data_IF_815382826785
#
_entry.id   IF_815382826785
#
_cell.length_a   1.000
_cell.length_b   1.000
_cell.length_c   1.000
_cell.angle_alpha   90.00
_cell.angle_beta   90.00
_cell.angle_gamma   90.00
#
_symmetry.space_group_name_H-M   'P 1'
#
loop_
_entity.id
_entity.type
_entity.pdbx_description
1 polymer ?
#
# COMPACT_ATOMS: atom_id res chain seq x y z
N UNK A 1 9.06 23.05 -4.47
CA UNK A 1 9.22 22.57 -3.35
C UNK A 1 10.09 20.98 -3.03
N UNK A 2 9.01 19.74 -3.69
CA UNK A 2 8.94 18.97 -3.51
C UNK A 2 10.59 18.16 -4.92
N UNK A 3 10.56 18.70 -6.34
CA UNK A 3 11.46 19.04 -7.21
C UNK A 3 13.04 19.03 -6.62
N UNK A 4 13.19 20.48 -5.73
CA UNK A 4 14.25 20.39 -5.02
C UNK A 4 14.65 19.70 -4.19
N UNK A 5 13.83 19.06 -3.52
CA UNK A 5 14.27 18.34 -1.77
C UNK A 5 14.58 16.52 -2.64
N UNK A 6 13.84 16.69 -3.88
CA UNK A 6 14.51 15.14 -4.77
C UNK A 6 16.17 15.50 -5.12
N UNK A 7 15.93 16.81 -5.62
CA UNK A 7 17.37 16.98 -6.60
C UNK A 7 18.58 17.30 -4.94
N UNK A 8 18.15 17.63 -4.04
CA UNK A 8 19.26 17.88 -3.05
C UNK A 8 19.59 16.21 -2.11
N UNK A 9 18.29 15.40 -2.19
CA UNK A 9 18.66 14.13 -1.92
C UNK A 9 19.35 13.29 -3.12
N UNK A 10 19.22 13.32 -4.29
CA UNK A 10 20.36 12.87 -4.97
C UNK A 10 21.67 13.47 -5.15
N UNK A 11 21.55 14.64 -4.79
CA UNK A 11 23.18 15.41 -4.24
C UNK A 11 23.96 14.81 -3.56
N UNK A 12 22.91 14.69 -2.33
CA UNK A 12 23.98 14.17 -1.40
C UNK A 12 23.62 12.33 -0.87
N UNK A 13 23.38 11.66 -2.38
CA UNK A 13 23.71 10.25 -2.39
C UNK A 13 22.25 9.09 -2.74
N UNK A 14 20.97 10.03 -2.36
CA UNK A 14 20.50 9.18 -1.88
C UNK A 14 19.97 7.89 -3.56
N UNK A 15 20.08 6.63 -3.18
CA UNK A 15 19.82 5.71 -4.34
C UNK A 15 18.38 4.95 -4.58
N UNK A 16 17.96 5.37 -3.59
CA UNK A 16 16.20 5.06 -3.77
C UNK A 16 15.60 6.57 -2.94
N UNK A 17 14.57 6.54 -3.59
CA UNK A 17 13.65 8.07 -2.71
C UNK A 17 12.16 6.99 -2.50
N UNK A 18 11.77 7.48 -1.52
CA UNK A 18 10.33 7.23 -1.47
C UNK A 18 9.84 8.43 -1.06
N UNK A 19 8.61 8.90 -1.82
CA UNK A 19 7.32 9.72 -1.19
C UNK A 19 6.60 9.04 -0.49
N UNK A 20 6.28 9.72 0.73
CA UNK A 20 5.02 9.22 1.47
C UNK A 20 3.91 10.33 1.36
N UNK A 21 2.77 10.59 0.91
CA UNK A 21 1.75 11.54 0.72
C UNK A 21 0.43 11.33 1.53
N UNK A 22 0.28 12.56 2.21
CA UNK A 22 -1.04 11.99 2.43
C UNK A 22 -2.21 13.36 1.88
N UNK A 23 -2.97 12.24 0.76
CA UNK A 23 -3.58 12.73 -0.12
C UNK A 23 -5.55 12.25 0.05
N UNK A 24 -5.91 12.84 -1.59
CA UNK A 24 -7.00 12.16 -1.69
C UNK A 24 -8.65 12.60 -1.24
N UNK A 25 -9.24 12.22 -1.39
CA UNK A 25 -10.34 11.97 -0.18
C UNK A 25 -10.61 10.78 0.27
N UNK A 26 -11.36 11.17 1.31
CA UNK A 26 -11.62 10.26 2.78
C UNK A 26 -12.65 9.47 2.36
N UNK A 27 -12.94 8.08 2.34
CA UNK A 27 -13.52 6.82 2.11
C UNK A 27 -13.81 6.93 0.80
N UNK A 28 -13.15 7.15 -0.52
CA UNK A 28 -13.50 6.93 -1.92
C UNK A 28 -11.88 5.83 -1.90
N UNK A 29 -12.69 4.83 -2.49
CA UNK A 29 -11.93 3.56 -2.92
C UNK A 29 -10.99 3.56 -4.38
N UNK A 30 -11.15 4.45 -5.59
CA UNK A 30 -10.65 4.83 -6.48
C UNK A 30 -9.60 6.79 -6.01
N UNK A 31 -8.70 6.63 -6.72
CA UNK A 31 -7.93 7.53 -6.75
C UNK A 31 -8.69 8.60 -7.46
N UNK A 32 -7.94 9.94 -7.10
CA UNK A 32 -8.37 11.10 -7.96
C UNK A 32 -7.73 11.17 -9.06
N UNK A 33 -7.90 12.00 -10.39
CA UNK A 33 -7.29 12.46 -10.85
C UNK A 33 -5.84 13.48 -10.98
N UNK A 34 -5.69 14.00 -9.64
CA UNK A 34 -5.61 15.04 -9.15
C UNK A 34 -4.25 13.86 -8.54
N UNK A 35 -4.36 13.12 -7.81
CA UNK A 35 -3.09 11.81 -6.81
C UNK A 35 -2.76 11.65 -8.26
N UNK A 36 -3.06 10.72 -9.81
CA UNK A 36 -2.56 10.28 -10.84
C UNK A 36 -1.45 11.52 -11.63
N UNK A 37 -2.02 12.50 -11.32
CA UNK A 37 -0.93 13.50 -12.17
C UNK A 37 -0.02 14.03 -11.04
N UNK A 38 -0.06 13.99 -10.04
CA UNK A 38 1.09 14.29 -8.84
C UNK A 38 2.03 12.97 -9.02
N UNK A 39 1.03 11.89 -8.84
CA UNK A 39 2.46 10.41 -8.97
C UNK A 39 2.61 10.45 -10.30
N UNK A 40 2.48 10.68 -11.45
CA UNK A 40 3.50 10.48 -12.79
C UNK A 40 4.40 11.90 -12.41
N UNK A 41 3.95 12.99 -11.81
CA UNK A 41 5.12 14.18 -11.72
C UNK A 41 6.30 13.85 -11.18
N UNK A 42 6.00 13.14 -10.07
CA UNK A 42 6.79 12.62 -8.59
C UNK A 42 7.32 11.34 -9.60
N UNK A 43 7.29 10.61 -10.12
CA UNK A 43 8.16 9.37 -11.27
C UNK A 43 9.00 10.32 -11.81
N UNK A 44 8.21 11.34 -12.86
CA UNK A 44 9.29 12.01 -14.05
C UNK A 44 10.34 12.40 -12.88
N UNK A 45 10.23 12.83 -11.73
CA UNK A 45 11.60 13.61 -11.00
C UNK A 45 12.10 12.72 -10.26
N UNK A 46 12.07 11.07 -10.44
CA UNK A 46 12.88 9.92 -10.03
C UNK A 46 12.70 9.39 -8.59
N UNK A 47 11.03 9.81 -8.24
CA UNK A 47 10.79 8.88 -6.81
C UNK A 47 10.72 7.78 -7.35
N UNK A 48 11.00 6.43 -6.42
CA UNK A 48 11.43 5.18 -7.11
C UNK A 48 9.90 4.29 -6.31
N UNK A 49 9.68 4.81 -5.77
CA UNK A 49 8.00 4.78 -4.80
C UNK A 49 7.27 5.50 -3.91
N UNK A 50 6.20 5.25 -4.54
CA UNK A 50 5.29 6.37 -3.45
C UNK A 50 3.94 5.60 -2.48
N UNK A 51 4.07 6.06 -1.38
CA UNK A 51 2.98 5.24 -0.46
C UNK A 51 2.15 6.19 -0.07
N UNK A 52 1.39 6.31 -0.49
CA UNK A 52 -0.12 7.21 -0.16
C UNK A 52 -0.77 6.74 1.62
N UNK A 53 -1.55 7.62 1.90
CA UNK A 53 -2.41 7.54 2.50
C UNK A 53 -3.65 8.39 2.90
N UNK A 54 -4.28 8.43 3.87
CA UNK A 54 -5.35 9.84 4.56
C UNK A 54 -6.53 9.40 4.10
N UNK A 55 -7.06 8.76 2.80
CA UNK A 55 -8.80 8.21 2.63
C UNK A 55 -8.64 7.22 3.19
N UNK A 56 -8.73 6.85 4.33
CA UNK A 56 -9.06 5.69 4.99
C UNK A 56 -9.51 4.43 5.07
N UNK A 57 -9.15 4.29 3.66
CA UNK A 57 -9.54 2.67 3.04
C UNK A 57 -8.59 2.90 1.95
N UNK A 58 -8.39 1.37 1.60
CA UNK A 58 -7.47 1.21 0.58
C UNK A 58 -7.54 1.13 -0.92
N UNK A 59 -6.50 2.17 -1.80
CA UNK A 59 -6.74 2.35 -2.91
C UNK A 59 -5.84 1.95 -3.96
N UNK A 60 -6.21 1.99 -5.40
CA UNK A 60 -5.01 1.06 -5.90
C UNK A 60 -3.63 0.89 -5.93
N UNK A 61 -3.24 0.00 -6.46
CA UNK A 61 -1.69 -0.35 -6.42
C UNK A 61 -1.52 0.05 -8.05
N UNK A 62 -0.85 0.74 -8.54
CA UNK A 62 0.23 0.93 -9.90
C UNK A 62 1.79 0.93 -10.16
N UNK A 63 2.21 0.78 -11.45
CA UNK A 63 3.53 1.33 -11.95
C UNK A 63 3.21 2.94 -12.82
N UNK A 64 3.76 3.65 -12.36
CA UNK A 64 4.20 4.59 -13.70
C UNK A 64 4.98 4.76 -14.20
N UNK A 65 5.66 5.04 -15.24
CA UNK A 65 6.83 5.20 -15.98
C UNK A 65 6.86 6.63 -16.24
N UNK A 66 8.36 7.22 -16.74
CA UNK A 66 8.69 8.40 -17.13
C UNK A 66 9.17 7.47 -18.44
N UNK A 67 8.33 7.97 -19.09
CA UNK A 67 8.72 7.88 -20.95
C UNK A 67 10.12 8.60 -21.33
N UNK A 68 10.85 9.39 -20.66
CA UNK A 68 11.90 10.07 -20.99
C UNK A 68 13.09 8.85 -21.41
N UNK A 69 12.94 8.71 -19.56
CA UNK A 69 14.39 7.55 -19.16
C UNK A 69 14.06 6.37 -18.98
N UNK A 70 12.63 6.05 -19.15
CA UNK A 70 12.23 4.29 -18.67
C UNK A 70 12.48 4.16 -17.01
N UNK A 71 12.14 5.05 -16.71
CA UNK A 71 12.23 5.07 -15.29
C UNK A 71 11.23 4.52 -14.50
N UNK A 72 10.40 3.48 -13.75
CA UNK A 72 9.39 2.87 -13.12
C UNK A 72 9.73 2.71 -11.91
N UNK A 73 8.53 3.21 -11.33
CA UNK A 73 7.56 3.78 -9.73
C UNK A 73 6.33 3.24 -9.67
N UNK A 74 6.99 2.04 -8.06
CA UNK A 74 5.79 1.75 -7.63
C UNK A 74 4.49 2.71 -6.91
N UNK A 75 4.10 2.62 -7.14
CA UNK A 75 2.86 3.44 -6.50
C UNK A 75 1.64 2.81 -5.53
N UNK A 76 1.17 2.64 -4.61
CA UNK A 76 0.21 2.49 -3.92
C UNK A 76 -0.49 3.92 -3.41
N UNK A 77 -1.44 3.91 -3.47
CA UNK A 77 -2.13 5.42 -3.72
C UNK A 77 -3.04 5.49 -2.54
N UNK A 78 -3.52 4.75 -1.14
CA UNK A 78 -3.66 4.25 0.17
C UNK A 78 -3.27 2.99 0.61
N UNK A 79 -2.33 2.89 1.56
CA UNK A 79 -2.35 1.64 2.62
C UNK A 79 -3.53 1.07 3.67
N UNK A 80 -4.98 2.39 3.43
CA UNK A 80 -5.78 2.00 4.23
C UNK A 80 -5.39 2.55 5.82
N UNK A 81 -6.24 1.57 6.75
CA UNK A 81 -5.77 1.97 7.81
C UNK A 81 -5.05 0.99 9.02
N UNK A 82 -3.45 1.35 9.13
CA UNK A 82 -3.05 0.30 10.44
C UNK A 82 -3.73 0.16 11.02
N UNK A 83 -4.16 0.92 12.04
CA UNK A 83 -5.01 0.79 13.16
C UNK A 83 -6.14 2.05 13.60
N UNK A 84 -7.37 1.80 13.33
CA UNK A 84 -8.69 2.49 13.30
C UNK A 84 -9.42 2.19 14.08
N UNK A 85 -10.61 3.16 14.39
CA UNK A 85 -12.08 3.01 15.46
C UNK A 85 -12.79 3.25 13.93
N UNK A 86 -12.89 3.39 12.95
CA UNK A 86 -13.62 3.41 12.37
C UNK A 86 -14.26 2.40 11.91
N UNK A 87 -14.97 1.57 12.52
CA UNK A 87 -15.84 0.36 12.55
C UNK A 87 -16.98 0.25 11.45
N UNK A 88 -17.47 -0.76 11.07
CA UNK A 88 -18.60 -0.21 10.18
C UNK A 88 -19.58 -0.18 10.44
N UNK A 89 -20.25 -0.35 11.81
CA UNK A 89 -21.23 -0.04 12.59
C UNK A 89 -21.40 1.29 13.21
N UNK A 90 -19.39 2.20 12.88
CA UNK A 90 -19.61 3.65 13.06
C UNK A 90 -19.79 4.50 12.05
N UNK A 91 -19.37 3.75 10.95
CA UNK A 91 -19.45 4.58 9.28
C UNK A 91 -20.37 3.99 8.61
N UNK A 92 -21.56 4.03 9.26
CA UNK A 92 -22.57 3.92 8.43
C UNK A 92 -23.57 4.65 7.38
N UNK A 93 -22.92 6.24 7.21
CA UNK A 93 -23.32 6.99 6.68
C UNK A 93 -22.23 7.10 5.61
N UNK A 94 -21.05 7.04 5.82
CA UNK A 94 -20.21 7.43 5.12
C UNK A 94 -19.01 6.26 4.38
N UNK A 95 -18.96 5.11 5.23
CA UNK A 95 -18.37 3.56 4.57
C UNK A 95 -18.37 2.43 5.46
N UNK A 96 -19.93 1.89 4.88
CA UNK A 96 -20.66 1.18 5.82
C UNK A 96 -20.14 -0.58 5.37
N UNK A 97 -19.03 -0.69 4.20
CA UNK A 97 -18.73 -1.60 4.02
C UNK A 97 -18.04 -2.07 4.53
N UNK A 98 -17.37 -1.80 5.65
CA UNK A 98 -16.11 -2.79 6.28
C UNK A 98 -14.72 -1.92 5.71
N UNK A 99 -14.29 -1.48 5.15
CA UNK A 99 -13.52 -0.83 4.08
C UNK A 99 -12.21 -0.48 4.92
N UNK A 100 -12.64 0.65 5.96
CA UNK A 100 -11.90 1.71 6.89
C UNK A 100 -11.54 0.51 8.40
N UNK A 101 -11.69 -1.09 7.89
CA UNK A 101 -11.01 -1.90 8.96
C UNK A 101 -10.01 -2.18 8.40
N UNK A 102 -9.51 -2.18 6.84
CA UNK A 102 -8.47 -2.94 5.88
C UNK A 102 -7.26 -2.10 6.15
N UNK A 103 -6.22 -2.74 6.08
CA UNK A 103 -5.06 -1.91 6.19
C UNK A 103 -4.10 -3.32 5.19
N UNK A 104 -2.81 -2.58 4.73
CA UNK A 104 -1.99 -3.81 4.23
C UNK A 104 -0.50 -3.07 4.30
N UNK A 105 0.70 -4.36 4.64
CA UNK A 105 1.81 -3.48 4.78
C UNK A 105 2.33 -4.09 3.26
N UNK A 106 2.89 -3.34 2.42
CA UNK A 106 3.63 -3.45 1.54
C UNK A 106 5.30 -3.91 1.63
N UNK A 107 5.75 -4.70 1.03
CA UNK A 107 6.93 -4.94 0.83
C UNK A 107 7.95 -5.00 -0.33
N UNK A 108 8.61 -4.16 -0.58
CA UNK A 108 9.63 -3.78 -1.74
C UNK A 108 11.07 -4.17 -1.77
N UNK A 109 11.42 -5.36 -2.38
CA UNK A 109 12.52 -6.17 -2.49
C UNK A 109 13.40 -5.73 -3.79
N UNK A 110 14.21 -4.94 -2.88
CA UNK A 110 15.50 -4.15 -3.52
C UNK A 110 16.71 -4.87 -3.99
N UNK A 111 17.40 -4.68 -4.53
CA UNK A 111 18.44 -5.22 -5.80
C UNK A 111 19.41 -3.64 -6.01
N UNK A 112 20.47 -4.21 -5.16
CA UNK A 112 21.70 -3.09 -5.88
C UNK A 112 22.40 -3.81 -6.64
N UNK A 113 22.99 -2.90 -8.08
CA UNK A 113 24.10 -3.75 -8.76
C UNK A 113 25.18 -3.27 -8.38
N UNK A 114 26.52 -3.72 -9.14
CA UNK A 114 27.99 -3.24 -8.83
C UNK A 114 28.22 -2.15 -9.50
N UNK A 115 27.02 -0.97 -9.34
CA UNK A 115 27.19 0.01 -10.15
C UNK A 115 26.88 1.26 -9.09
N UNK A 116 26.19 0.76 -7.95
CA UNK A 116 25.87 1.15 -6.53
C UNK A 116 23.91 1.26 -7.14
N UNK A 117 23.54 1.06 -8.43
CA UNK A 117 22.10 1.52 -8.41
C UNK A 117 21.35 0.15 -7.97
N UNK A 118 20.32 1.19 -7.41
CA UNK A 118 19.00 0.63 -6.59
C UNK A 118 17.94 0.62 -7.38
N UNK A 119 17.46 -0.37 -7.51
CA UNK A 119 15.84 -1.03 -8.09
C UNK A 119 15.12 -1.92 -7.64
N UNK A 120 13.63 -1.65 -7.55
CA UNK A 120 12.74 -2.83 -7.22
C UNK A 120 12.67 -3.68 -8.12
N UNK A 121 13.00 -5.52 -7.16
CA UNK A 121 13.52 -6.15 -7.99
C UNK A 121 11.74 -7.21 -8.27
N UNK A 122 10.52 -7.05 -6.55
CA UNK A 122 10.13 -7.71 -6.07
C UNK A 122 9.24 -6.56 -5.41
N UNK A 123 7.45 -6.79 -5.49
CA UNK A 123 6.72 -6.39 -4.82
C UNK A 123 5.75 -7.20 -4.07
N UNK A 124 5.43 -7.31 -2.62
CA UNK A 124 4.45 -8.57 -2.05
C UNK A 124 3.65 -7.34 -1.46
N UNK A 125 2.55 -8.14 -0.51
CA UNK A 125 1.65 -7.61 0.52
C UNK A 125 1.20 -8.52 1.34
N UNK A 126 1.30 -7.72 2.71
CA UNK A 126 0.41 -8.77 3.20
C UNK A 126 -1.06 -8.27 3.94
N UNK A 127 -2.14 -8.20 3.65
CA UNK A 127 -3.15 -7.63 4.23
C UNK A 127 -3.57 -8.27 5.73
N UNK A 128 -4.14 -6.78 6.47
CA UNK A 128 -4.31 -6.51 7.55
C UNK A 128 -5.50 -6.14 7.94
N UNK A 129 -5.88 -6.56 8.96
CA UNK A 129 -7.35 -6.01 9.81
C UNK A 129 -7.33 -5.67 10.88
N UNK A 130 -7.79 -4.80 11.18
CA UNK A 130 -7.72 -4.13 12.46
C UNK A 130 -9.51 -5.05 13.38
N UNK A 131 -8.58 -6.04 14.30
CA UNK A 131 -9.53 -6.45 15.10
C UNK A 131 -9.84 -5.81 15.90
N UNK A 132 -10.97 -5.29 16.90
CA UNK A 132 -11.64 -4.57 17.98
C UNK A 132 -12.40 -5.90 18.79
N UNK A 133 -11.69 -5.29 20.36
CA UNK A 133 -12.56 -6.45 21.10
C UNK A 133 -12.77 -6.01 22.80
N UNK A 134 -13.43 -6.27 23.72
CA UNK A 134 -13.64 -5.34 24.91
C UNK A 134 -12.94 -6.40 25.72
N UNK A 135 -11.92 -5.49 26.81
CA UNK A 135 -11.29 -5.88 27.62
C UNK A 135 -10.66 -4.82 28.46
N UNK A 136 -11.70 -4.31 29.70
CA UNK A 136 -11.71 -3.04 30.50
C UNK A 136 -11.41 -2.20 29.95
N UNK A 137 -12.70 -2.21 28.56
CA UNK A 137 -12.22 -1.07 27.51
C UNK A 137 -12.17 -1.67 26.50
N UNK A 138 -12.58 -0.87 25.44
CA UNK A 138 -11.82 -1.38 23.73
C UNK A 138 -9.79 -1.54 23.72
N UNK A 139 -9.94 -2.68 23.15
CA UNK A 139 -8.69 -3.02 22.69
C UNK A 139 -8.37 -3.40 20.92
N UNK A 140 -7.84 -2.98 20.43
CA UNK A 140 -7.37 -3.42 18.85
C UNK A 140 -6.08 -3.81 19.21
N UNK A 141 -6.13 -5.06 18.08
CA UNK A 141 -4.72 -5.62 17.26
C UNK A 141 -4.85 -5.41 15.89
N UNK A 142 -3.89 -5.50 15.48
CA UNK A 142 -3.50 -5.30 13.80
C UNK A 142 -3.43 -7.00 13.49
N UNK A 143 -4.52 -7.75 12.86
CA UNK A 143 -4.30 -9.12 12.64
C UNK A 143 -3.71 -9.07 11.00
N UNK A 144 -2.48 -10.25 10.60
CA UNK A 144 -1.71 -10.37 9.44
C UNK A 144 -2.87 -11.62 8.99
N UNK A 145 -3.46 -11.48 8.17
CA UNK A 145 -4.21 -12.38 6.79
C UNK A 145 -3.48 -13.13 5.86
N UNK A 146 -2.31 -13.35 6.10
CA UNK A 146 -1.19 -14.60 5.46
C UNK A 146 -2.21 -15.85 5.50
N UNK A 147 -2.65 -16.06 6.27
CA UNK A 147 -3.86 -17.30 6.76
C UNK A 147 -4.24 -17.11 7.73
N UNK A 148 -5.67 -17.02 6.84
CA UNK A 148 -7.03 -16.32 7.41
C UNK A 148 -7.74 -17.94 8.03
N UNK A 149 -7.44 -18.93 7.37
CA UNK A 149 -7.83 -19.95 7.77
C UNK A 149 -7.81 -20.72 9.43
N UNK A 150 -6.03 -20.68 9.47
CA UNK A 150 -5.57 -20.57 10.33
C UNK A 150 -5.29 -19.37 11.66
N UNK A 151 -6.14 -18.68 11.24
CA UNK A 151 -5.96 -17.06 12.10
C UNK A 151 -6.39 -17.44 13.88
N UNK A 152 -7.50 -18.00 13.70
CA UNK A 152 -7.77 -18.55 15.20
C UNK A 152 -7.11 -19.37 15.78
N UNK A 153 -6.03 -20.16 15.28
CA UNK A 153 -5.20 -21.19 16.15
C UNK A 153 -3.96 -20.42 16.20
N UNK A 154 -3.55 -19.58 15.15
CA UNK A 154 -2.28 -18.49 14.94
C UNK A 154 -2.53 -17.83 16.50
N UNK A 155 -3.49 -16.92 16.70
CA UNK A 155 -4.06 -15.78 17.46
C UNK A 155 -4.85 -16.32 18.82
N UNK A 156 -5.21 -17.55 18.94
CA UNK A 156 -5.80 -17.60 20.40
C UNK A 156 -7.46 -17.58 20.13
N UNK A 157 -7.86 -16.57 19.03
CA UNK A 157 -8.91 -15.84 18.85
C UNK A 157 -9.95 -16.35 18.25
N UNK A 158 -10.86 -16.68 18.82
CA UNK A 158 -12.30 -17.57 18.19
C UNK A 158 -13.24 -17.07 18.00
N UNK A 159 -13.53 -15.56 18.05
CA UNK A 159 -14.95 -14.76 18.00
C UNK A 159 -14.75 -14.10 16.48
N UNK A 160 -13.82 -14.62 15.85
CA UNK A 160 -13.47 -13.67 14.65
C UNK A 160 -14.67 -13.38 13.75
N UNK A 161 -15.65 -15.03 13.31
CA UNK A 161 -16.48 -14.77 12.40
C UNK A 161 -15.53 -15.14 10.63
N UNK A 162 -16.74 -14.29 10.04
CA UNK A 162 -16.04 -13.78 8.93
C UNK A 162 -15.59 -12.89 8.45
N UNK A 163 -15.06 -12.02 8.96
CA UNK A 163 -14.93 -10.87 9.07
C UNK A 163 -13.87 -10.52 8.83
N UNK A 164 -12.03 -11.45 9.23
CA UNK A 164 -11.15 -11.83 8.66
C UNK A 164 -11.28 -11.89 7.39
N UNK A 165 -11.74 -13.31 7.09
CA UNK A 165 -11.96 -13.28 5.49
C UNK A 165 -12.71 -12.35 4.47
N UNK A 166 -13.94 -11.96 5.00
CA UNK A 166 -14.40 -10.03 4.24
C UNK A 166 -13.00 -9.53 4.24
N UNK A 167 -12.52 -9.42 5.08
CA UNK A 167 -11.44 -8.06 5.17
C UNK A 167 -10.37 -8.44 4.01
N UNK A 168 -9.68 -9.94 4.30
CA UNK A 168 -8.75 -10.42 2.85
C UNK A 168 -9.89 -10.12 1.62
N UNK A 169 -10.67 -10.47 1.45
CA UNK A 169 -11.02 -10.76 -0.11
C UNK A 169 -11.55 -9.01 -0.48
N UNK A 170 -11.81 -7.87 0.66
CA UNK A 170 -11.85 -6.69 0.07
C UNK A 170 -10.60 -6.19 -0.41
N UNK A 171 -9.70 -6.85 0.09
CA UNK A 171 -8.11 -6.14 0.43
C UNK A 171 -7.93 -6.53 -1.15
N UNK A 172 -7.93 -7.97 -1.30
CA UNK A 172 -7.52 -8.65 -2.33
C UNK A 172 -8.19 -8.16 -3.71
N UNK A 173 -9.26 -7.41 -3.71
CA UNK A 173 -10.80 -7.20 -4.66
C UNK A 173 -9.90 -5.46 -5.35
N UNK A 174 -9.17 -4.88 -4.51
CA UNK A 174 -9.11 -3.70 -4.62
C UNK A 174 -7.68 -3.95 -4.99
N UNK A 175 -6.37 -4.42 -4.13
CA UNK A 175 -5.47 -4.10 -4.59
C UNK A 175 -4.37 -5.50 -5.81
N UNK A 176 -5.32 -6.59 -5.83
CA UNK A 176 -4.62 -7.85 -6.55
C UNK A 176 -4.46 -7.34 -7.73
N UNK A 177 -4.79 -6.82 -8.44
CA UNK A 177 -4.81 -6.71 -10.46
C UNK A 177 -3.52 -5.55 -10.38
N UNK A 178 -3.16 -4.60 -9.57
CA UNK A 178 -2.44 -3.34 -8.95
C UNK A 178 -1.06 -4.34 -8.90
N UNK A 179 -1.16 -4.82 -7.73
CA UNK A 179 0.06 -6.58 -7.40
C UNK A 179 0.52 -6.95 -8.32
N UNK A 180 -0.52 -7.37 -9.22
CA UNK A 180 -0.05 -8.38 -10.71
C UNK A 180 0.64 -7.79 -11.44
N UNK A 181 0.39 -6.23 -11.86
CA UNK A 181 0.94 -5.42 -12.56
C UNK A 181 2.34 -4.99 -11.97
N UNK A 182 2.56 -4.36 -10.91
CA UNK A 182 3.87 -4.59 -10.12
C UNK A 182 4.70 -5.89 -10.30
N UNK A 183 4.12 -6.97 -9.96
CA UNK A 183 4.97 -8.18 -10.00
C UNK A 183 5.50 -7.99 -11.42
N UNK A 184 4.65 -7.60 -12.69
CA UNK A 184 4.74 -8.26 -13.87
C UNK A 184 6.07 -7.05 -14.23
N UNK A 185 6.02 -5.86 -13.66
CA UNK A 185 6.64 -4.58 -14.17
C UNK A 185 8.34 -5.01 -13.71
N UNK A 186 8.20 -4.85 -11.98
CA UNK A 186 9.85 -5.30 -11.33
C UNK A 186 10.04 -6.89 -11.42
N UNK A 187 9.21 -7.93 -11.46
CA UNK A 187 9.96 -9.30 -11.70
C UNK A 187 10.72 -9.51 -12.81
N UNK A 188 11.05 -8.44 -13.91
CA UNK A 188 11.47 -8.86 -15.28
C UNK A 188 12.43 -8.57 -15.53
N UNK A 189 13.56 -8.60 -14.22
CA UNK A 189 14.73 -7.92 -14.24
C UNK A 189 15.50 -9.61 -14.14
N UNK A 190 15.14 -10.98 -14.16
CA UNK A 190 15.75 -12.20 -13.76
C UNK A 190 16.39 -12.93 -15.30
N UNK A 191 15.82 -12.40 -16.54
CA UNK A 191 15.93 -13.40 -17.51
C UNK A 191 17.14 -12.48 -18.48
N UNK A 192 17.45 -11.24 -17.94
CA UNK A 192 18.22 -10.71 -19.03
C UNK A 192 19.94 -10.57 -18.41
N UNK A 193 20.17 -11.97 -18.14
CA UNK A 193 21.89 -12.20 -18.18
C UNK A 193 22.58 -13.64 -18.87
#
# INVERSE_FOLDING_TARGET
EAEQNIKDMKADGAQFIVANMHWGLEYHLTESDDQREIAQKLCELGVDALIGGHPHCLQPIDVFENVADGHQMFCIFSEGNALSNQRTYLMTNEMPTGHTEDGVMVTLFLHQDTAGNVTIKDVDVLPTWVYRFQENGSKYYILPLDDVDGLAKKTGITDLGDDAKNSYERTMEELGDGLAKAKAAFGKNEKGE
#
